data_IF_952628496707
#
_entry.id   IF_952628496707
#
_cell.length_a   1.000
_cell.length_b   1.000
_cell.length_c   1.000
_cell.angle_alpha   90.00
_cell.angle_beta   90.00
_cell.angle_gamma   90.00
#
_symmetry.space_group_name_H-M   'P 1'
#
loop_
_entity.id
_entity.type
_entity.pdbx_description
1 polymer ?
#
# COMPACT_ATOMS: atom_id res chain seq x y z
N UNK A 1 15.55 26.27 -1.83
CA UNK A 1 14.38 26.19 -2.82
C UNK A 1 15.41 25.72 -4.46
N UNK A 2 14.96 25.09 -5.34
CA UNK A 2 15.28 24.83 -6.59
C UNK A 2 15.54 26.04 -7.42
N UNK A 3 16.46 26.24 -8.24
CA UNK A 3 15.92 27.35 -9.22
C UNK A 3 15.46 26.96 -10.77
N UNK A 4 15.43 27.59 -11.77
CA UNK A 4 14.73 27.55 -12.77
C UNK A 4 15.25 26.68 -13.98
N UNK A 5 16.36 26.74 -14.20
CA UNK A 5 17.49 26.04 -14.16
C UNK A 5 17.31 24.51 -13.81
N UNK A 6 17.07 23.97 -12.81
CA UNK A 6 17.62 23.22 -12.32
C UNK A 6 16.42 22.03 -12.18
N UNK A 7 15.10 22.86 -12.70
CA UNK A 7 13.63 22.35 -12.54
C UNK A 7 13.76 21.86 -14.72
N UNK A 8 14.76 22.96 -14.97
CA UNK A 8 14.72 22.59 -16.94
C UNK A 8 15.67 21.47 -16.90
N UNK A 9 16.72 21.43 -16.13
CA UNK A 9 17.95 20.91 -16.37
C UNK A 9 17.66 19.20 -15.87
N UNK A 10 16.62 19.12 -14.72
CA UNK A 10 16.31 17.81 -14.07
C UNK A 10 15.28 17.51 -14.37
N UNK A 11 14.82 16.37 -15.28
CA UNK A 11 13.44 15.70 -15.48
C UNK A 11 13.02 15.47 -14.39
N UNK A 12 13.43 14.75 -13.61
CA UNK A 12 13.24 14.22 -12.55
C UNK A 12 12.70 15.21 -11.22
N UNK A 13 12.35 16.66 -10.58
CA UNK A 13 12.30 17.68 -10.39
C UNK A 13 10.59 17.85 -9.91
N UNK A 14 10.22 17.30 -11.41
CA UNK A 14 8.56 17.27 -11.91
C UNK A 14 7.92 16.63 -11.46
N UNK A 15 8.42 14.74 -11.51
CA UNK A 15 8.07 13.99 -11.28
C UNK A 15 6.88 13.86 -9.79
N UNK A 16 6.07 13.13 -10.00
CA UNK A 16 4.55 13.02 -9.59
C UNK A 16 5.45 11.44 -8.53
N UNK A 17 5.44 11.73 -7.31
CA UNK A 17 6.12 10.02 -5.99
C UNK A 17 4.88 9.03 -6.96
N UNK A 18 5.46 7.75 -7.08
CA UNK A 18 5.18 6.70 -6.98
C UNK A 18 4.08 6.70 -5.80
N UNK A 19 2.91 6.29 -6.12
CA UNK A 19 2.03 5.35 -5.61
C UNK A 19 1.94 4.07 -5.33
N UNK A 20 2.20 3.42 -4.20
CA UNK A 20 2.13 1.71 -3.60
C UNK A 20 0.81 1.14 -3.60
N UNK A 21 0.00 0.71 -4.25
CA UNK A 21 -0.80 -0.54 -4.02
C UNK A 21 -0.95 -0.79 -2.53
N UNK A 22 -1.80 -0.63 -1.67
CA UNK A 22 -2.08 -1.25 -0.42
C UNK A 22 -2.44 -2.75 -0.32
N UNK A 23 -2.75 -3.33 -1.77
CA UNK A 23 -2.89 -4.22 -1.88
C UNK A 23 -2.47 -4.85 -2.80
N UNK A 24 -1.16 -5.58 -3.23
CA UNK A 24 -0.67 -5.97 -4.31
C UNK A 24 -0.73 -7.83 -4.57
N UNK A 25 -1.55 -8.11 -3.74
CA UNK A 25 -1.64 -9.20 -4.03
C UNK A 25 -2.57 -9.84 -5.08
N UNK A 26 -3.65 -8.54 -5.26
CA UNK A 26 -4.66 -8.33 -5.96
C UNK A 26 -4.85 -8.11 -7.81
N UNK A 27 -3.52 -7.57 -7.43
CA UNK A 27 -2.73 -7.49 -9.21
C UNK A 27 -3.80 -6.88 -10.27
N UNK A 28 -4.50 -5.82 -9.31
CA UNK A 28 -5.42 -5.01 -10.26
C UNK A 28 -7.03 -5.96 -10.44
N UNK A 29 -7.04 -6.88 -9.77
CA UNK A 29 -8.20 -7.47 -9.92
C UNK A 29 -9.02 -6.80 -8.66
N UNK A 30 -10.11 -6.86 -8.87
CA UNK A 30 -11.37 -6.82 -7.55
C UNK A 30 -11.33 -7.74 -6.76
N UNK A 31 -11.62 -8.94 -6.99
CA UNK A 31 -11.49 -10.08 -6.27
C UNK A 31 -10.22 -11.32 -6.88
N UNK A 32 -10.02 -12.32 -6.00
CA UNK A 32 -9.37 -13.54 -6.19
C UNK A 32 -9.45 -14.85 -5.38
N UNK A 33 -9.69 -15.87 -5.81
CA UNK A 33 -10.10 -16.84 -5.20
C UNK A 33 -8.45 -17.81 -4.42
N UNK A 34 -8.80 -18.28 -3.78
CA UNK A 34 -7.78 -18.54 -2.78
C UNK A 34 -8.42 -19.83 -1.62
N UNK A 35 -6.66 -20.54 -1.23
CA UNK A 35 -7.45 -22.01 -0.43
C UNK A 35 -6.93 -21.60 1.02
N UNK A 36 -7.50 -21.73 2.28
CA UNK A 36 -6.98 -20.80 3.57
C UNK A 36 -5.74 -22.39 3.89
N UNK A 37 -4.91 -22.07 4.53
CA UNK A 37 -3.75 -22.59 4.69
C UNK A 37 -4.12 -23.07 6.45
N UNK A 38 -4.49 -22.25 6.92
CA UNK A 38 -4.48 -22.29 8.28
C UNK A 38 -5.73 -21.23 9.00
N UNK A 39 -6.40 -22.37 10.09
CA UNK A 39 -7.95 -21.20 10.70
C UNK A 39 -7.55 -20.91 12.16
N UNK A 40 -7.59 -19.77 12.36
CA UNK A 40 -7.24 -19.21 13.64
C UNK A 40 -7.81 -17.72 14.52
N UNK A 41 -7.67 -17.55 15.82
CA UNK A 41 -8.54 -16.44 16.65
C UNK A 41 -6.99 -15.67 16.54
N UNK A 42 -7.62 -14.20 16.29
CA UNK A 42 -6.30 -13.14 16.85
C UNK A 42 -7.33 -12.14 17.33
N UNK A 43 -6.34 -11.44 18.19
CA UNK A 43 -7.02 -10.32 19.09
C UNK A 43 -7.07 -9.09 18.43
N UNK A 44 -7.32 -8.08 18.73
CA UNK A 44 -7.26 -6.73 17.92
C UNK A 44 -5.93 -5.94 18.73
N UNK A 45 -5.76 -5.04 17.74
CA UNK A 45 -5.05 -3.66 19.02
C UNK A 45 -5.60 -3.01 19.74
N UNK A 46 -5.14 -3.03 20.93
CA UNK A 46 -6.02 -1.79 22.01
C UNK A 46 -5.92 -0.53 21.59
N UNK A 47 -7.66 0.07 22.08
CA UNK A 47 -8.24 -0.29 23.06
C UNK A 47 -9.04 -1.38 22.74
N UNK A 48 -8.99 -1.48 21.73
CA UNK A 48 -10.25 -2.99 21.43
C UNK A 48 -9.68 -4.21 22.15
N UNK A 49 -11.15 -4.80 22.57
CA UNK A 49 -10.72 -5.89 23.14
C UNK A 49 -11.83 -7.24 22.09
N UNK A 50 -11.39 -7.92 21.53
CA UNK A 50 -12.16 -8.86 21.05
C UNK A 50 -11.68 -10.48 20.93
N UNK A 51 -12.53 -11.66 20.53
CA UNK A 51 -11.79 -12.60 19.50
C UNK A 51 -12.27 -12.13 18.17
N UNK A 52 -11.06 -12.57 17.18
CA UNK A 52 -11.55 -12.88 15.62
C UNK A 52 -10.73 -13.42 14.88
N UNK A 53 -11.93 -14.08 13.78
CA UNK A 53 -11.72 -15.75 13.13
C UNK A 53 -11.22 -15.23 11.73
#
# INVERSE_FOLDING_TARGET
>A
MPTINQLLRKKSSRQAPKLKSKKPALAGCPQKRGVCFRVYTRTPKKPNSALKK
#
